data_IF_485912126832
#
_entry.id   IF_485912126832
#
_cell.length_a   1.000
_cell.length_b   1.000
_cell.length_c   1.000
_cell.angle_alpha   90.00
_cell.angle_beta   90.00
_cell.angle_gamma   90.00
#
_symmetry.space_group_name_H-M   'P 1'
#
loop_
_entity.id
_entity.type
_entity.pdbx_description
1 polymer ?
#
# COMPACT_ATOMS: atom_id res chain seq x y z
N UNK A 1 -13.79 -3.88 -14.55
CA UNK A 1 -13.01 -4.58 -14.13
C UNK A 1 -11.31 -3.66 -13.74
N UNK A 2 -11.10 -3.38 -12.67
CA UNK A 2 -9.95 -3.13 -12.06
C UNK A 2 -9.13 -3.74 -12.71
N UNK A 3 -7.80 -2.14 -13.30
CA UNK A 3 -6.72 -2.60 -13.44
C UNK A 3 -5.38 -2.91 -12.30
N UNK A 4 -5.64 -2.07 -11.36
CA UNK A 4 -5.27 -2.48 -10.12
C UNK A 4 -6.35 -2.91 -8.78
N UNK A 5 -5.66 -3.77 -8.34
CA UNK A 5 -6.70 -4.51 -7.04
C UNK A 5 -5.51 -4.37 -6.15
N UNK A 6 -6.30 -3.77 -4.60
CA UNK A 6 -5.39 -3.42 -3.67
C UNK A 6 -6.31 -4.71 -3.04
N UNK A 7 -5.31 -5.23 -2.38
CA UNK A 7 -6.01 -6.04 -1.28
C UNK A 7 -5.08 -5.98 0.11
N UNK A 8 -5.83 -5.85 1.23
CA UNK A 8 -5.93 -5.46 2.73
C UNK A 8 -6.62 -5.22 3.29
N UNK A 9 -6.12 -4.25 4.65
CA UNK A 9 -7.07 -4.09 5.46
C UNK A 9 -6.99 -2.63 5.50
N UNK A 10 -8.63 -2.02 5.67
CA UNK A 10 -9.01 -1.04 5.75
C UNK A 10 -9.32 -0.57 6.75
N UNK A 11 -8.40 0.83 7.35
CA UNK A 11 -8.65 1.12 9.21
C UNK A 11 -9.36 2.58 9.09
N UNK A 12 -10.35 3.38 10.14
CA UNK A 12 -10.61 4.25 10.38
C UNK A 12 -9.42 4.84 11.27
N UNK A 13 -9.31 6.00 10.62
CA UNK A 13 -8.13 6.88 11.57
C UNK A 13 -9.42 7.85 12.40
N UNK A 14 -8.56 8.13 13.98
CA UNK A 14 -8.63 9.16 14.49
C UNK A 14 -8.14 9.70 14.80
N UNK A 15 -7.06 11.04 14.52
CA UNK A 15 -6.05 11.73 14.71
C UNK A 15 -6.88 13.20 15.88
N UNK A 16 -5.52 12.71 17.08
CA UNK A 16 -5.54 13.80 17.69
C UNK A 16 -5.58 15.21 17.42
N UNK A 17 -5.85 16.28 17.41
CA UNK A 17 -5.92 17.63 17.12
C UNK A 17 -5.26 18.66 18.76
N UNK A 18 -4.74 19.41 18.45
CA UNK A 18 -4.29 20.39 19.81
C UNK A 18 -5.05 20.42 20.71
N UNK A 19 -6.36 20.61 20.64
CA UNK A 19 -7.41 20.60 21.78
C UNK A 19 -8.14 19.49 22.21
N UNK A 20 -7.35 18.27 21.97
CA UNK A 20 -7.71 17.26 22.32
C UNK A 20 -8.69 16.32 21.69
N UNK A 21 -9.22 16.66 20.76
CA UNK A 21 -10.41 16.19 19.89
C UNK A 21 -9.81 15.83 18.86
N UNK A 22 -10.27 14.17 18.37
CA UNK A 22 -9.99 13.37 17.64
C UNK A 22 -10.59 13.94 16.26
N UNK A 23 -9.82 14.00 14.78
CA UNK A 23 -10.37 14.35 13.62
C UNK A 23 -10.31 12.63 12.79
N UNK A 24 -11.71 12.72 12.65
CA UNK A 24 -11.77 10.92 11.87
C UNK A 24 -11.12 11.33 10.65
N UNK A 25 -10.50 10.08 10.37
CA UNK A 25 -10.00 9.94 8.44
C UNK A 25 -9.82 8.28 8.31
N UNK A 26 -9.31 8.36 7.22
CA UNK A 26 -9.25 7.17 6.76
C UNK A 26 -7.56 6.71 6.62
N UNK A 27 -7.57 5.41 6.48
CA UNK A 27 -6.18 4.60 6.69
C UNK A 27 -6.04 3.18 6.22
N UNK A 28 -5.05 2.64 6.66
CA UNK A 28 -4.72 1.28 5.74
C UNK A 28 -4.32 1.13 4.64
N UNK A 29 -2.45 0.74 4.58
CA UNK A 29 -1.46 1.13 3.37
C UNK A 29 -2.23 0.49 2.33
N UNK A 30 -2.65 -0.62 2.23
CA UNK A 30 -3.43 -0.92 0.90
C UNK A 30 -4.30 -0.10 0.31
N UNK A 31 -5.30 0.72 1.39
CA UNK A 31 -6.51 1.49 0.83
C UNK A 31 -6.07 3.09 0.51
N UNK A 32 -4.90 3.42 1.35
CA UNK A 32 -4.16 4.72 0.85
C UNK A 32 -3.66 4.31 -0.57
N UNK A 33 -3.04 3.45 -0.95
CA UNK A 33 -2.37 3.19 -2.23
C UNK A 33 -3.55 3.23 -3.29
N UNK A 34 -4.58 2.23 -2.80
CA UNK A 34 -5.81 2.77 -3.58
C UNK A 34 -6.23 3.81 -3.94
N UNK A 35 -6.41 4.34 -3.34
CA UNK A 35 -7.15 5.92 -3.14
C UNK A 35 -6.21 6.65 -4.19
N UNK A 36 -4.78 6.70 -3.35
CA UNK A 36 -3.76 7.50 -3.80
C UNK A 36 -3.63 7.03 -5.76
N UNK A 37 -3.79 6.06 -6.08
CA UNK A 37 -3.94 5.51 -7.47
C UNK A 37 -5.27 5.89 -8.59
N UNK A 38 -6.31 5.76 -7.32
CA UNK A 38 -7.05 6.10 -8.24
C UNK A 38 -7.26 7.81 -8.53
N UNK A 39 -6.66 8.58 -7.86
CA UNK A 39 -6.57 10.14 -7.68
C UNK A 39 -5.50 10.36 -8.91
N UNK A 40 -4.80 9.29 -9.19
CA UNK A 40 -3.71 9.10 -10.55
C UNK A 40 -4.50 9.10 -11.65
N UNK A 41 -5.96 8.43 -11.62
CA UNK A 41 -6.82 7.90 -12.69
C UNK A 41 -6.53 6.99 -13.42
N UNK A 42 -6.08 6.15 -11.91
CA UNK A 42 -5.91 4.29 -12.62
C UNK A 42 -7.43 3.46 -12.20
N UNK A 43 -8.05 2.97 -13.01
CA UNK A 43 -9.17 2.05 -12.61
C UNK A 43 -8.85 1.21 -11.48
N UNK A 44 -9.16 1.68 -10.15
CA UNK A 44 -8.94 1.06 -9.06
C UNK A 44 -10.29 0.01 -8.48
N UNK A 45 -9.37 -1.02 -7.86
CA UNK A 45 -10.64 -2.43 -7.08
C UNK A 45 -9.65 -2.27 -5.51
N UNK A 46 -10.72 -2.78 -4.48
CA UNK A 46 -10.39 -3.00 -3.86
C UNK A 46 -10.75 -4.63 -2.82
N UNK A 47 -9.84 -5.61 -2.78
CA UNK A 47 -10.22 -6.76 -2.01
C UNK A 47 -9.90 -6.07 -0.34
N UNK A 48 -11.04 -6.58 0.37
CA UNK A 48 -11.16 -5.91 1.66
C UNK A 48 -12.08 -7.14 2.29
N UNK A 49 -12.41 -7.19 3.66
CA UNK A 49 -13.70 -7.50 4.57
C UNK A 49 -13.62 -6.40 5.38
N UNK A 50 -14.76 -5.95 5.43
CA UNK A 50 -15.23 -4.67 6.57
C UNK A 50 -15.92 -5.24 7.27
N UNK A 51 -16.32 -4.62 8.57
CA UNK A 51 -17.95 -5.05 9.55
C UNK A 51 -18.99 -4.28 8.92
N UNK A 52 -19.91 -4.76 9.30
CA UNK A 52 -21.23 -4.31 9.01
C UNK A 52 -21.46 -3.07 10.02
N UNK A 53 -20.66 -2.71 10.56
CA UNK A 53 -20.53 -1.57 11.35
C UNK A 53 -20.75 0.21 10.80
N UNK A 54 -20.85 0.97 11.48
CA UNK A 54 -21.01 2.11 10.80
C UNK A 54 -19.44 2.41 10.44
N UNK A 55 -18.45 2.31 10.99
CA UNK A 55 -17.44 2.16 10.23
C UNK A 55 -17.11 1.89 9.02
N UNK A 56 -17.36 0.29 9.03
CA UNK A 56 -17.16 0.04 7.58
C UNK A 56 -18.14 0.37 6.56
N UNK A 57 -19.43 1.18 6.77
CA UNK A 57 -20.01 1.75 5.87
C UNK A 57 -19.49 3.12 5.12
N UNK A 58 -18.52 4.04 6.28
CA UNK A 58 -17.83 4.99 5.87
C UNK A 58 -16.72 4.73 5.02
N UNK A 59 -16.13 3.79 5.08
CA UNK A 59 -14.73 3.62 4.15
C UNK A 59 -15.62 3.08 3.09
N UNK A 60 -16.15 2.29 2.67
CA UNK A 60 -17.59 2.58 1.30
C UNK A 60 -17.85 3.70 0.80
N UNK A 61 -17.99 4.56 1.58
CA UNK A 61 -18.68 5.99 1.18
C UNK A 61 -17.54 6.59 0.60
N UNK A 62 -16.44 6.64 1.26
CA UNK A 62 -15.41 7.38 0.76
C UNK A 62 -14.36 6.59 -0.28
N UNK A 63 -14.68 5.23 -0.63
CA UNK A 63 -13.73 4.74 -1.58
C UNK A 63 -14.83 4.94 -2.93
N UNK A 64 -16.03 5.54 -2.71
CA UNK A 64 -17.09 5.50 -3.61
C UNK A 64 -16.49 6.85 -4.11
N UNK A 65 -16.03 7.82 -3.37
CA UNK A 65 -16.52 9.18 -3.39
C UNK A 65 -14.89 9.31 -4.81
N UNK A 66 -13.89 8.19 -4.73
CA UNK A 66 -12.86 8.43 -5.75
C UNK A 66 -13.06 7.53 -6.75
N UNK A 67 -14.52 6.66 -6.62
CA UNK A 67 -14.29 5.59 -7.74
C UNK A 67 -14.20 4.55 -7.78
N UNK A 68 -13.49 4.14 -6.92
CA UNK A 68 -12.83 2.85 -6.31
C UNK A 68 -13.62 1.53 -6.85
N UNK A 69 -13.92 0.62 -7.90
CA UNK A 69 -14.57 -0.71 -7.20
C UNK A 69 -14.58 -1.48 -6.15
N UNK A 70 -15.68 -1.72 -5.08
CA UNK A 70 -16.10 -2.40 -4.23
C UNK A 70 -16.35 -3.68 -4.05
N UNK A 71 -16.66 -3.91 -5.79
CA UNK A 71 -17.15 -5.52 -5.97
C UNK A 71 -16.73 -7.00 -5.28
N UNK A 72 -15.57 -6.55 -4.85
CA UNK A 72 -14.56 -7.32 -4.16
C UNK A 72 -14.48 -7.34 -2.51
N UNK A 73 -15.64 -5.99 -2.14
CA UNK A 73 -15.30 -6.13 -1.09
C UNK A 73 -16.49 -6.98 0.38
N UNK A 74 -15.92 -7.56 1.02
CA UNK A 74 -17.19 -8.45 1.44
C UNK A 74 -17.41 -7.94 3.13
N UNK A 75 -18.50 -7.68 3.43
CA UNK A 75 -19.25 -7.23 4.48
C UNK A 75 -18.95 -8.11 5.83
N UNK A 76 -18.77 -7.98 6.81
CA UNK A 76 -18.95 -9.69 7.87
C UNK A 76 -19.57 -8.99 9.22
N UNK A 77 -20.94 -9.51 9.20
CA UNK A 77 -21.80 -9.34 10.14
C UNK A 77 -21.30 -9.83 12.18
N UNK A 78 -20.13 -10.48 12.07
CA UNK A 78 -19.94 -10.74 13.55
C UNK A 78 -18.54 -10.17 13.69
N UNK A 79 -17.86 -9.20 13.17
CA UNK A 79 -16.81 -8.83 13.47
C UNK A 79 -16.64 -7.25 12.92
N UNK A 80 -15.95 -6.40 13.69
CA UNK A 80 -15.47 -4.66 13.63
C UNK A 80 -14.70 -5.09 12.47
N UNK A 81 -15.23 -3.53 11.98
CA UNK A 81 -13.97 -2.78 11.26
C UNK A 81 -12.86 -2.08 12.40
N UNK A 82 -11.76 -2.43 11.72
CA UNK A 82 -10.62 -1.94 12.50
C UNK A 82 -10.33 -0.64 12.47
N UNK A 83 -9.97 0.16 13.50
CA UNK A 83 -9.48 1.40 13.61
C UNK A 83 -8.10 1.89 14.48
N UNK A 84 -7.49 2.92 14.40
CA UNK A 84 -6.59 3.03 14.96
C UNK A 84 -6.61 4.51 15.47
N UNK A 85 -5.82 5.13 16.40
CA UNK A 85 -5.49 6.11 17.24
C UNK A 85 -4.55 7.00 16.51
N UNK A 86 -3.83 8.05 16.51
CA UNK A 86 -2.96 8.88 15.98
C UNK A 86 -3.24 9.72 17.40
N UNK A 87 -2.21 9.74 18.28
CA UNK A 87 -1.68 10.92 19.45
C UNK A 87 -0.41 11.12 19.55
N UNK A 88 -0.14 12.30 19.61
CA UNK A 88 1.00 13.31 19.35
C UNK A 88 1.29 13.53 20.95
N UNK A 89 3.06 13.63 20.97
CA UNK A 89 3.69 13.72 21.77
C UNK A 89 4.65 14.63 21.43
N UNK A 90 5.75 15.63 22.79
CA UNK A 90 6.75 16.16 21.81
C UNK A 90 7.57 15.19 21.67
N UNK A 91 7.68 13.98 21.90
CA UNK A 91 8.90 12.99 21.10
C UNK A 91 8.21 12.39 19.25
N UNK A 92 7.33 12.86 18.90
CA UNK A 92 6.46 12.36 18.04
C UNK A 92 4.79 11.67 17.78
N UNK A 93 4.67 11.17 17.02
CA UNK A 93 2.90 10.19 17.32
C UNK A 93 3.24 8.86 17.49
N UNK A 94 2.43 8.53 18.09
CA UNK A 94 2.14 7.35 18.84
C UNK A 94 0.72 6.41 17.90
N UNK A 95 0.81 5.10 17.90
CA UNK A 95 -0.59 4.49 17.50
C UNK A 95 -0.88 3.83 17.84
N UNK A 96 -2.09 3.91 18.06
CA UNK A 96 -2.87 3.08 19.03
C UNK A 96 -3.76 2.14 17.95
N UNK A 97 -3.59 0.48 18.05
CA UNK A 97 -4.35 -0.16 17.20
C UNK A 97 -5.88 -0.70 17.86
N UNK A 98 -6.89 -0.79 17.08
CA UNK A 98 -8.14 -1.95 17.45
C UNK A 98 -8.64 -2.65 16.19
N UNK A 99 -7.43 -3.75 16.13
CA UNK A 99 -8.03 -4.08 14.98
C UNK A 99 -8.08 -5.85 14.93
N UNK A 100 -7.90 -6.34 16.46
CA UNK A 100 -7.63 -7.87 16.59
C UNK A 100 -9.11 -8.13 16.51
N UNK A 101 -9.19 -9.25 15.30
CA UNK A 101 -10.69 -10.00 15.32
C UNK A 101 -11.71 -9.16 14.11
N UNK A 102 -10.69 -7.94 13.39
CA UNK A 102 -11.23 -7.12 12.67
C UNK A 102 -11.62 -8.03 11.61
N UNK A 103 -12.79 -7.59 10.74
CA UNK A 103 -13.22 -8.28 9.79
C UNK A 103 -12.04 -8.77 8.52
N UNK A 104 -11.27 -8.15 8.65
CA UNK A 104 -10.12 -8.14 7.73
C UNK A 104 -9.24 -9.34 7.89
N UNK A 105 -9.24 -9.03 9.58
CA UNK A 105 -8.29 -10.67 10.01
C UNK A 105 -8.41 -11.90 9.98
N UNK A 106 -9.89 -12.05 9.39
CA UNK A 106 -10.95 -13.14 8.87
C UNK A 106 -10.43 -13.78 7.55
N UNK A 107 -10.21 -12.78 6.97
CA UNK A 107 -9.99 -13.17 5.37
C UNK A 107 -9.14 -14.57 5.44
N UNK A 108 -9.28 -15.40 4.54
CA UNK A 108 -9.19 -16.41 4.17
C UNK A 108 -8.68 -16.90 2.89
N UNK A 109 -8.22 -18.22 2.35
CA UNK A 109 -8.53 -18.99 0.78
C UNK A 109 -9.74 -18.79 0.57
N UNK A 110 -10.61 -19.29 1.42
CA UNK A 110 -12.23 -19.60 1.10
C UNK A 110 -12.69 -18.52 0.45
N UNK A 111 -12.54 -17.42 0.76
CA UNK A 111 -12.89 -15.72 0.54
C UNK A 111 -12.84 -15.95 -1.05
N UNK A 112 -11.85 -16.23 -1.56
CA UNK A 112 -11.30 -15.86 -2.79
C UNK A 112 -11.88 -16.38 -3.67
N UNK A 113 -12.77 -17.96 -3.63
CA UNK A 113 -13.94 -17.99 -4.05
C UNK A 113 -15.34 -17.44 -4.63
N UNK A 114 -14.88 -16.68 -4.00
CA UNK A 114 -16.86 -15.84 -4.01
C UNK A 114 -16.18 -15.63 -5.65
N UNK A 115 -17.48 -15.48 -6.31
CA UNK A 115 -17.62 -15.14 -7.78
C UNK A 115 -16.96 -13.37 -7.79
N UNK A 116 -17.34 -12.48 -7.44
CA UNK A 116 -17.14 -11.27 -7.67
C UNK A 116 -15.38 -10.96 -7.22
N UNK A 117 -14.45 -11.96 -5.91
CA UNK A 117 -13.40 -12.20 -6.05
C UNK A 117 -12.35 -12.64 -6.85
N UNK A 118 -13.34 -13.75 -7.23
CA UNK A 118 -12.58 -14.46 -8.11
C UNK A 118 -12.10 -13.95 -9.53
N UNK A 119 -13.25 -13.13 -9.97
CA UNK A 119 -13.45 -12.00 -11.34
C UNK A 119 -12.22 -11.43 -11.03
N UNK A 120 -12.45 -10.41 -10.24
CA UNK A 120 -11.54 -9.10 -10.05
C UNK A 120 -9.87 -9.56 -9.75
N UNK A 121 -9.55 -10.82 -9.15
CA UNK A 121 -8.48 -11.47 -9.19
C UNK A 121 -7.57 -11.74 -10.29
N UNK A 122 -8.92 -12.36 -11.55
CA UNK A 122 -8.94 -13.16 -12.95
C UNK A 122 -8.47 -12.06 -13.78
N UNK A 123 -8.92 -10.79 -13.57
CA UNK A 123 -8.91 -9.72 -14.53
C UNK A 123 -7.86 -8.09 -14.41
N UNK A 124 -7.83 -8.65 -13.34
CA UNK A 124 -6.42 -7.23 -12.58
C UNK A 124 -5.39 -7.25 -13.45
N UNK A 125 -4.80 -6.37 -13.96
CA UNK A 125 -3.29 -6.41 -14.56
C UNK A 125 -2.14 -6.24 -13.40
N UNK A 126 -2.61 -5.88 -12.13
CA UNK A 126 -1.74 -5.82 -10.88
C UNK A 126 -2.34 -5.98 -9.86
N UNK A 127 -1.65 -6.91 -8.78
CA UNK A 127 -2.36 -7.34 -7.33
C UNK A 127 -1.10 -6.53 -6.99
N UNK A 128 -1.84 -5.37 -6.06
CA UNK A 128 -1.13 -4.71 -4.87
C UNK A 128 -1.23 -5.09 -3.76
N UNK A 129 0.18 -6.28 -2.67
CA UNK A 129 -0.17 -6.42 -1.34
C UNK A 129 0.48 -5.55 -0.12
N UNK A 130 0.69 -5.62 0.77
CA UNK A 130 1.46 -5.55 1.95
C UNK A 130 1.98 -6.48 2.88
N UNK A 131 3.02 -5.82 3.23
CA UNK A 131 3.27 -7.11 4.50
C UNK A 131 2.64 -6.93 5.89
N UNK A 132 1.84 -5.96 6.00
CA UNK A 132 0.81 -5.63 6.61
C UNK A 132 -0.21 -6.64 6.45
N UNK A 133 -0.70 -6.83 5.03
CA UNK A 133 -2.41 -7.55 4.59
C UNK A 133 -1.77 -9.00 5.00
N UNK A 134 -0.36 -9.41 5.36
CA UNK A 134 0.26 -10.87 5.45
C UNK A 134 0.00 -10.70 7.41
N UNK A 135 0.44 -9.73 8.07
CA UNK A 135 0.71 -9.84 9.39
C UNK A 135 -0.68 -9.68 10.35
N UNK A 136 -1.61 -9.67 10.07
CA UNK A 136 -2.85 -9.34 10.56
C UNK A 136 -3.38 -10.65 10.99
N UNK A 137 -2.76 -11.94 10.21
CA UNK A 137 -3.36 -13.06 10.68
C UNK A 137 -2.80 -14.42 9.99
N UNK A 138 -2.47 -15.70 10.43
CA UNK A 138 -2.10 -16.60 9.75
C UNK A 138 -3.55 -17.14 7.91
N UNK A 139 -5.04 -16.55 8.51
CA UNK A 139 -5.77 -16.87 7.44
C UNK A 139 -5.49 -15.79 6.29
N UNK A 140 -5.31 -14.39 6.70
CA UNK A 140 -4.74 -13.83 5.71
C UNK A 140 -3.64 -13.91 5.30
N UNK A 141 -2.24 -14.07 5.62
CA UNK A 141 -1.03 -14.35 5.03
C UNK A 141 -1.53 -16.09 4.07
N UNK A 142 -2.11 -16.77 4.22
CA UNK A 142 -2.70 -17.50 3.23
C UNK A 142 -3.49 -17.14 1.91
N UNK A 143 -4.80 -16.23 2.73
CA UNK A 143 -5.01 -15.79 1.26
C UNK A 143 -4.02 -14.92 0.18
N UNK A 144 -3.49 -14.00 0.89
CA UNK A 144 -2.41 -13.20 0.59
C UNK A 144 -1.85 -14.06 -0.56
N UNK A 145 -1.21 -15.54 -0.30
CA UNK A 145 0.18 -16.10 -1.55
C UNK A 145 -1.47 -16.42 -2.50
N UNK A 146 -2.28 -17.44 -2.07
CA UNK A 146 -3.40 -17.84 -2.98
C UNK A 146 -3.75 -16.65 -3.90
N UNK A 147 -3.86 -15.32 -3.53
CA UNK A 147 -4.31 -14.26 -4.43
C UNK A 147 -3.04 -13.86 -5.23
N UNK A 148 -1.71 -14.00 -4.77
CA UNK A 148 -0.74 -13.80 -5.81
C UNK A 148 -0.96 -15.11 -6.88
N UNK A 149 -0.62 -16.07 -6.12
CA UNK A 149 -0.57 -17.71 -7.17
C UNK A 149 -1.83 -17.24 -8.30
N UNK A 150 -3.48 -16.92 -7.59
CA UNK A 150 -4.50 -16.56 -8.94
C UNK A 150 -3.74 -15.47 -9.55
N UNK A 151 -3.69 -14.70 -9.41
CA UNK A 151 -3.54 -13.74 -10.58
C UNK A 151 -2.12 -13.36 -11.53
N UNK A 152 -1.07 -14.48 -11.20
CA UNK A 152 0.21 -14.89 -11.97
C UNK A 152 -0.38 -16.13 -12.48
N UNK A 153 -1.43 -17.04 -12.66
CA UNK A 153 -2.04 -17.95 -13.43
C UNK A 153 -3.31 -17.07 -14.58
N UNK A 154 -3.62 -16.03 -14.45
CA UNK A 154 -4.09 -15.81 -15.27
C UNK A 154 -3.35 -14.43 -15.86
N UNK A 155 -2.03 -14.49 -15.77
CA UNK A 155 -1.46 -13.96 -16.48
C UNK A 155 -1.34 -12.78 -16.09
N UNK A 156 -1.43 -11.81 -14.84
CA UNK A 156 -1.45 -10.05 -14.16
C UNK A 156 -0.03 -10.75 -13.34
N UNK A 157 -0.11 -9.35 -12.88
CA UNK A 157 1.49 -8.85 -11.80
C UNK A 157 0.98 -8.71 -10.77
N UNK A 158 2.05 -9.11 -10.03
CA UNK A 158 1.94 -9.16 -8.14
C UNK A 158 2.82 -7.56 -7.93
N UNK A 159 2.54 -6.35 -6.81
CA UNK A 159 3.56 -5.71 -6.42
C UNK A 159 3.42 -5.95 -4.76
N UNK A 160 4.28 -5.76 -4.13
CA UNK A 160 4.28 -5.85 -3.01
C UNK A 160 5.05 -5.19 -2.10
N UNK A 161 4.90 -4.31 -1.48
CA UNK A 161 5.25 -3.45 -0.53
C UNK A 161 5.70 -4.05 0.99
N UNK A 162 6.72 -4.45 1.20
CA UNK A 162 7.00 -5.09 2.73
C UNK A 162 6.39 -4.48 3.88
N UNK A 163 6.41 -2.91 4.54
CA UNK A 163 5.92 -2.45 4.74
C UNK A 163 5.50 -2.60 6.06
N UNK A 164 6.53 -2.88 6.54
CA UNK A 164 7.56 -3.77 7.90
C UNK A 164 6.40 -2.76 9.59
N UNK A 165 6.05 -4.13 9.61
CA UNK A 165 5.34 -3.62 10.89
C UNK A 165 6.18 -4.40 12.21
N UNK A 166 6.99 -4.24 13.16
CA UNK A 166 7.20 -4.90 14.31
C UNK A 166 6.29 -5.23 15.28
N UNK A 167 5.21 -4.01 15.46
CA UNK A 167 4.34 -4.48 16.57
C UNK A 167 3.05 -5.48 16.16
N UNK A 168 3.32 -5.83 14.83
CA UNK A 168 2.31 -7.13 14.20
C UNK A 168 2.89 -8.86 14.31
N UNK A 169 4.05 -8.71 14.43
CA UNK A 169 4.94 -10.18 14.35
C UNK A 169 6.55 -9.70 15.14
N UNK A 170 7.20 -10.84 14.95
CA UNK A 170 8.41 -10.89 14.99
C UNK A 170 9.38 -10.66 13.93
N UNK A 171 11.04 -10.03 14.09
CA UNK A 171 11.40 -9.65 12.63
C UNK A 171 11.80 -11.08 12.25
N UNK A 172 12.03 -11.93 12.59
CA UNK A 172 12.45 -13.71 12.08
C UNK A 172 11.36 -14.20 11.32
N UNK A 173 9.85 -13.63 11.78
CA UNK A 173 8.78 -13.99 11.10
C UNK A 173 8.10 -13.31 10.05
N UNK A 174 8.83 -11.65 9.97
CA UNK A 174 8.46 -10.92 8.93
C UNK A 174 9.55 -11.41 8.06
N UNK A 175 10.55 -11.57 8.13
CA UNK A 175 11.86 -12.23 7.50
C UNK A 175 11.22 -13.10 6.58
N UNK A 176 10.52 -14.75 6.89
CA UNK A 176 10.08 -15.39 6.57
C UNK A 176 9.08 -15.40 5.67
N UNK A 177 8.26 -14.72 6.38
CA UNK A 177 6.79 -14.04 5.35
C UNK A 177 7.41 -13.33 3.91
N UNK A 178 7.75 -11.87 4.28
CA UNK A 178 8.22 -11.14 3.38
C UNK A 178 9.17 -11.61 2.35
N UNK A 179 10.14 -12.54 2.77
CA UNK A 179 10.94 -12.96 1.51
C UNK A 179 10.33 -13.77 0.38
N UNK A 180 9.31 -14.56 1.20
CA UNK A 180 8.56 -15.62 0.56
C UNK A 180 7.98 -14.82 -0.26
N UNK A 181 6.79 -13.85 0.02
CA UNK A 181 6.20 -13.05 -0.74
C UNK A 181 6.90 -12.21 -2.00
N UNK A 182 8.16 -11.79 -1.60
CA UNK A 182 8.87 -10.91 -2.47
C UNK A 182 9.55 -11.90 -3.61
N UNK A 183 9.77 -13.40 -3.10
CA UNK A 183 10.09 -14.32 -4.04
C UNK A 183 8.43 -14.51 -5.50
N UNK A 184 7.70 -14.04 -5.03
CA UNK A 184 6.37 -13.92 -5.62
C UNK A 184 5.85 -12.91 -6.65
N UNK A 185 6.77 -11.65 -6.15
CA UNK A 185 6.18 -10.45 -6.87
C UNK A 185 7.03 -9.84 -7.93
N UNK A 186 6.76 -9.48 -9.00
CA UNK A 186 7.11 -8.69 -9.65
C UNK A 186 7.39 -7.32 -9.48
N UNK A 187 6.96 -6.45 -9.02
CA UNK A 187 6.96 -5.19 -8.60
C UNK A 187 7.12 -5.34 -7.41
N UNK A 188 8.63 -4.85 -6.87
CA UNK A 188 9.57 -4.92 -5.11
C UNK A 188 9.14 -3.02 -4.86
N UNK A 189 8.10 -2.89 -4.11
CA UNK A 189 8.36 -1.00 -3.57
C UNK A 189 8.48 -1.33 -2.25
N UNK A 190 10.33 -1.61 -2.08
CA UNK A 190 10.43 -1.63 -0.58
C UNK A 190 10.60 0.27 -0.11
N UNK A 191 10.57 0.57 1.22
CA UNK A 191 11.49 1.44 2.03
C UNK A 191 12.83 1.13 2.68
N UNK A 192 13.91 1.88 2.05
CA UNK A 192 15.22 1.74 2.73
C UNK A 192 15.20 1.39 3.74
N UNK A 193 14.07 2.14 5.38
CA UNK A 193 14.74 1.62 7.01
C UNK A 193 13.89 0.30 6.77
N UNK A 194 13.00 -0.62 6.33
CA UNK A 194 12.34 -1.98 6.42
C UNK A 194 13.20 -2.46 6.19
N UNK A 195 13.66 -2.59 5.07
CA UNK A 195 14.44 -3.28 3.98
C UNK A 195 15.87 -3.39 4.35
N UNK A 196 16.65 -2.31 5.15
CA UNK A 196 17.80 -2.63 5.81
C UNK A 196 17.55 -3.52 7.41
N UNK A 197 16.28 -3.91 8.40
CA UNK A 197 15.94 -4.81 8.94
C UNK A 197 15.87 -5.99 8.34
N UNK A 198 14.67 -6.22 7.20
CA UNK A 198 14.56 -7.35 6.78
C UNK A 198 15.60 -8.19 6.02
N UNK A 199 16.55 -7.23 5.20
CA UNK A 199 17.79 -7.96 4.61
C UNK A 199 19.11 -7.95 5.57
N UNK A 200 19.29 -7.14 6.57
CA UNK A 200 20.62 -7.33 7.43
C UNK A 200 21.40 -6.20 6.11
N UNK A 201 20.96 -6.00 5.28
CA UNK A 201 21.83 -4.82 4.35
C UNK A 201 21.77 -3.15 4.49
N UNK A 202 22.79 -2.74 4.38
CA UNK A 202 22.78 -1.36 4.47
C UNK A 202 22.81 -0.39 3.41
N UNK A 203 23.59 -0.55 1.64
CA UNK A 203 23.51 -0.42 0.73
C UNK A 203 22.32 -0.07 0.12
N UNK A 204 21.99 0.83 -0.88
CA UNK A 204 20.66 0.67 -1.70
C UNK A 204 20.50 -0.07 -2.49
N UNK A 205 21.83 -0.22 -3.49
CA UNK A 205 22.07 -0.37 -4.40
C UNK A 205 22.26 -2.80 -4.13
N UNK A 206 22.74 -2.66 -2.85
CA UNK A 206 23.09 -4.39 -2.52
C UNK A 206 21.62 -4.55 -2.12
N UNK A 207 20.72 -4.27 -1.49
CA UNK A 207 19.37 -4.75 -1.13
C UNK A 207 18.08 -4.37 -2.68
N UNK A 208 18.91 -3.47 -3.69
CA UNK A 208 17.44 -3.56 -4.87
C UNK A 208 18.58 -5.14 -5.60
N UNK A 209 19.37 -5.48 -5.31
CA UNK A 209 19.91 -6.38 -6.15
C UNK A 209 19.54 -8.02 -5.16
N UNK A 210 19.50 -7.77 -3.95
CA UNK A 210 18.73 -8.98 -3.07
C UNK A 210 17.47 -9.44 -3.53
N UNK A 211 16.55 -7.96 -3.83
CA UNK A 211 15.23 -8.12 -4.31
C UNK A 211 15.13 -8.77 -5.80
N UNK A 212 16.26 -8.42 -6.68
CA UNK A 212 16.09 -8.45 -7.62
C UNK A 212 16.17 -10.19 -8.11
N UNK A 213 17.31 -10.85 -6.74
CA UNK A 213 17.61 -12.12 -7.38
C UNK A 213 16.62 -12.93 -6.51
N UNK A 214 15.49 -12.23 -5.39
CA UNK A 214 14.09 -13.08 -5.02
C UNK A 214 13.63 -13.42 -6.15
N UNK A 215 13.51 -12.64 -7.23
CA UNK A 215 12.64 -12.71 -8.44
C UNK A 215 11.71 -12.16 -8.91
N UNK A 216 11.74 -10.40 -8.12
CA UNK A 216 11.79 -9.55 -8.80
C UNK A 216 11.82 -8.70 -10.41
N UNK A 217 10.77 -7.93 -11.30
CA UNK A 217 11.24 -7.38 -12.59
C UNK A 217 11.75 -6.34 -12.07
N UNK A 218 11.02 -5.37 -11.40
CA UNK A 218 11.37 -3.77 -10.84
C UNK A 218 11.51 -3.71 -9.23
N UNK A 219 12.09 -3.28 -9.27
CA UNK A 219 12.30 -2.47 -7.15
C UNK A 219 12.77 -1.44 -7.53
N UNK A 220 11.76 -0.59 -6.81
CA UNK A 220 11.96 0.71 -6.53
C UNK A 220 12.34 0.91 -5.03
N UNK A 221 13.12 1.13 -4.80
CA UNK A 221 13.41 1.29 -3.36
C UNK A 221 13.64 2.82 -3.34
N UNK A 222 12.47 3.30 -1.85
CA UNK A 222 12.51 4.32 -1.57
C UNK A 222 13.39 4.44 -0.73
N UNK A 223 13.92 6.03 -0.91
CA UNK A 223 15.08 6.71 -0.13
C UNK A 223 14.50 7.97 1.02
N UNK A 224 13.32 7.72 1.30
CA UNK A 224 12.96 9.17 1.55
C UNK A 224 13.09 10.44 1.35
N UNK A 225 14.12 11.10 1.95
CA UNK A 225 14.57 12.61 1.37
C UNK A 225 15.39 12.27 0.19
N UNK A 226 15.87 11.49 -0.30
CA UNK A 226 17.13 10.88 -1.43
C UNK A 226 16.16 10.65 -2.49
N UNK A 227 14.94 10.32 -2.17
CA UNK A 227 14.35 9.99 -3.94
C UNK A 227 14.34 8.53 -3.92
N UNK A 228 14.42 8.16 -5.06
CA UNK A 228 13.85 6.76 -4.93
C UNK A 228 14.94 5.83 -6.06
N UNK A 229 15.59 4.83 -5.93
CA UNK A 229 16.30 3.99 -6.58
C UNK A 229 15.49 3.12 -7.10
N UNK A 230 15.45 3.38 -8.50
CA UNK A 230 14.66 1.80 -9.46
C UNK A 230 16.16 0.98 -9.75
N UNK A 231 15.45 -0.32 -9.70
CA UNK A 231 16.48 -1.61 -10.23
C UNK A 231 15.67 -2.09 -10.94
N UNK A 232 16.12 -2.82 -12.06
CA UNK A 232 15.80 -3.91 -12.92
C UNK A 232 16.97 -4.71 -13.30
N UNK A 233 17.51 -5.68 -13.65
CA UNK A 233 17.95 -6.72 -14.13
C UNK A 233 19.22 -6.04 -14.91
N UNK A 234 18.73 -4.84 -15.99
CA UNK A 234 19.75 -4.68 -16.62
C UNK A 234 19.95 -3.12 -16.19
N UNK A 235 18.99 -2.47 -15.47
CA UNK A 235 19.61 -1.07 -15.39
C UNK A 235 19.44 -0.78 -13.76
N UNK A 236 20.34 0.35 -13.11
CA UNK A 236 20.14 1.17 -12.06
C UNK A 236 20.32 2.49 -12.17
N UNK A 237 19.08 3.08 -11.68
CA UNK A 237 18.84 4.63 -11.76
C UNK A 237 18.52 5.31 -10.57
N UNK A 238 18.96 6.52 -9.53
CA UNK A 238 18.49 7.10 -8.87
C UNK A 238 17.75 8.23 -9.38
N UNK A 239 16.54 8.11 -9.13
CA UNK A 239 15.31 9.38 -9.30
C UNK A 239 15.39 10.15 -8.32
N UNK A 240 15.53 11.65 -8.53
CA UNK A 240 16.42 12.06 -7.32
C UNK A 240 14.70 13.33 -6.53
N UNK A 241 14.16 13.09 -5.58
CA UNK A 241 13.04 13.36 -4.70
C UNK A 241 12.75 15.09 -5.39
N UNK A 242 11.39 15.46 -4.69
CA UNK A 242 10.83 16.73 -4.86
C UNK A 242 11.07 17.15 -3.70
N UNK A 243 11.53 18.82 -3.42
CA UNK A 243 11.84 19.21 -2.40
C UNK A 243 9.88 20.24 -2.14
N UNK A 244 9.72 19.58 -0.92
CA UNK A 244 8.56 20.73 0.03
C UNK A 244 8.55 21.00 0.96
N UNK A 245 7.89 21.79 1.36
CA UNK A 245 7.52 22.11 3.03
C UNK A 245 7.00 21.26 3.40
N UNK A 246 7.39 20.16 4.11
CA UNK A 246 6.90 18.58 4.39
C UNK A 246 6.27 19.12 6.07
N UNK A 247 5.04 18.72 6.31
CA UNK A 247 4.30 18.88 7.76
C UNK A 247 4.34 17.56 7.98
N UNK A 248 3.87 16.44 7.32
CA UNK A 248 3.26 15.04 8.04
C UNK A 248 3.43 14.07 6.65
N UNK A 249 4.76 13.01 6.84
CA UNK A 249 4.63 12.29 6.37
C UNK A 249 4.19 10.66 6.45
N UNK A 250 2.74 11.25 7.13
CA UNK A 250 1.89 9.63 7.06
C UNK A 250 1.34 9.15 5.87
N UNK A 251 1.52 8.29 5.16
CA UNK A 251 1.03 7.36 4.16
C UNK A 251 2.25 7.94 2.80
N UNK A 252 2.99 8.67 2.99
CA UNK A 252 3.45 9.01 1.90
C UNK A 252 4.27 7.70 0.88
N UNK A 253 4.81 6.73 1.66
CA UNK A 253 5.30 5.73 1.15
C UNK A 253 4.03 4.82 0.32
N UNK A 254 2.88 4.81 0.80
CA UNK A 254 1.50 4.42 0.27
C UNK A 254 0.96 5.45 -1.19
N UNK A 255 1.25 6.48 -0.47
CA UNK A 255 0.92 7.66 -1.75
C UNK A 255 2.40 7.43 -3.17
N UNK A 256 3.50 7.22 -2.70
CA UNK A 256 4.69 6.53 -3.37
C UNK A 256 3.65 5.29 -4.73
N UNK A 257 3.72 4.53 -3.70
CA UNK A 257 3.00 2.95 -4.55
C UNK A 257 1.59 3.06 -5.62
N UNK A 258 0.84 3.73 -4.89
CA UNK A 258 -0.38 4.02 -5.73
C UNK A 258 -0.24 4.89 -7.24
N UNK A 259 0.75 5.89 -6.54
CA UNK A 259 1.36 7.01 -8.32
C UNK A 259 2.14 5.73 -8.73
N UNK A 260 2.73 5.13 -8.16
CA UNK A 260 3.57 4.29 -9.66
C UNK A 260 2.95 3.29 -9.75
N UNK A 261 2.23 2.56 -9.46
CA UNK A 261 1.65 1.87 -10.25
C UNK A 261 0.65 2.36 -11.17
N UNK A 262 -0.06 3.53 -10.97
CA UNK A 262 -0.75 4.06 -11.55
C UNK A 262 -0.24 4.53 -12.99
N UNK A 263 0.77 5.20 -12.91
CA UNK A 263 1.62 6.05 -13.89
C UNK A 263 2.34 4.52 -14.69
N UNK A 264 3.13 3.40 -14.06
CA UNK A 264 3.68 2.53 -15.03
C UNK A 264 2.20 1.69 -15.37
N UNK A 265 1.01 1.29 -15.25
CA UNK A 265 0.14 0.73 -15.86
C UNK A 265 -0.45 1.63 -16.94
N UNK A 266 0.03 3.18 -17.26
CA UNK A 266 -0.33 3.98 -18.90
C UNK A 266 1.23 3.48 -19.61
N UNK A 267 1.85 3.94 -18.84
CA UNK A 267 3.48 3.55 -19.62
C UNK A 267 4.24 2.30 -19.70
N UNK A 268 3.83 1.95 -18.68
CA UNK A 268 5.04 0.79 -18.60
C UNK A 268 6.85 1.14 -17.95
N UNK A 269 6.69 2.17 -17.98
CA UNK A 269 8.10 2.61 -17.79
C UNK A 269 8.41 3.03 -16.34
N UNK A 270 9.26 2.49 -15.90
CA UNK A 270 9.67 2.50 -13.82
C UNK A 270 10.31 3.67 -13.29
N UNK A 271 10.96 4.62 -14.96
CA UNK A 271 11.57 5.45 -14.16
C UNK A 271 10.48 6.59 -14.46
N UNK A 272 10.08 6.86 -15.61
CA UNK A 272 8.69 7.77 -15.81
C UNK A 272 7.76 7.78 -14.23
N UNK A 273 7.48 6.46 -14.08
CA UNK A 273 6.13 5.80 -13.06
C UNK A 273 6.82 6.55 -11.79
N UNK A 274 8.58 6.02 -11.34
CA UNK A 274 9.15 6.70 -10.09
C UNK A 274 9.41 8.18 -10.15
N UNK A 275 9.45 8.80 -10.87
CA UNK A 275 9.49 10.36 -11.29
C UNK A 275 8.07 11.23 -10.79
N UNK A 276 7.15 10.54 -11.40
CA UNK A 276 5.66 11.51 -10.91
C UNK A 276 5.40 10.81 -9.43
N UNK A 277 5.36 9.35 -8.99
CA UNK A 277 5.22 8.80 -8.01
C UNK A 277 5.99 9.72 -6.91
N UNK A 278 7.54 10.11 -6.85
CA UNK A 278 7.88 11.20 -6.12
C UNK A 278 7.38 12.38 -5.83
N UNK A 279 6.88 12.85 -7.10
CA UNK A 279 6.24 14.69 -6.79
C UNK A 279 4.85 14.28 -6.00
N UNK A 280 4.14 12.89 -6.20
CA UNK A 280 2.81 12.63 -5.38
C UNK A 280 2.75 12.67 -4.14
N UNK A 281 4.07 11.76 -3.52
CA UNK A 281 4.47 11.91 -2.22
C UNK A 281 5.30 12.86 -1.84
N UNK A 282 5.99 13.55 -2.24
CA UNK A 282 6.11 15.14 -2.11
C UNK A 282 4.83 15.70 -1.72
N UNK A 283 4.17 16.17 -2.50
CA UNK A 283 3.10 16.75 -2.49
C UNK A 283 1.89 15.99 -1.10
N UNK A 284 1.65 15.06 -1.24
CA UNK A 284 0.81 14.42 0.21
C UNK A 284 1.53 15.00 1.76
N UNK A 285 2.99 14.96 1.46
CA UNK A 285 3.40 15.56 2.81
C UNK A 285 3.39 16.50 3.24
N UNK A 286 2.94 17.50 2.35
CA UNK A 286 2.00 18.67 2.72
C UNK A 286 1.44 19.30 3.70
N UNK A 287 0.45 18.64 4.21
CA UNK A 287 -0.80 18.81 4.82
C UNK A 287 -0.95 17.29 5.85
N UNK A 288 -1.80 17.43 6.76
CA UNK A 288 -1.90 16.24 7.99
C UNK A 288 -2.78 15.14 7.80
N UNK A 289 -2.65 13.56 7.98
CA UNK A 289 -3.51 12.67 7.81
C UNK A 289 -2.67 11.90 6.61
N UNK A 290 -3.27 10.71 6.60
CA UNK A 290 -3.08 9.79 5.51
C UNK A 290 -3.39 9.78 3.87
N UNK A 291 -4.90 10.46 4.05
CA UNK A 291 -5.43 10.13 2.79
C UNK A 291 -5.79 11.57 2.19
N UNK A 292 -6.06 12.51 3.06
CA UNK A 292 -6.53 14.10 2.88
C UNK A 292 -5.87 14.98 2.06
N UNK A 293 -3.97 14.97 2.38
CA UNK A 293 -3.89 15.37 1.31
C UNK A 293 -2.80 14.89 0.57
N UNK A 294 -3.55 13.84 -0.19
CA UNK A 294 -2.80 13.00 -1.68
C UNK A 294 -3.15 13.86 -2.91
N UNK A 295 -2.55 14.01 -3.41
CA UNK A 295 -2.79 14.90 -4.80
C UNK A 295 -3.95 14.45 -5.36
N UNK A 296 -4.47 15.38 -6.50
CA UNK A 296 -4.95 14.78 -7.62
C UNK A 296 -3.62 14.72 -8.91
N UNK A 297 -4.05 13.70 -10.27
CA UNK A 297 -3.16 14.39 -11.44
C UNK A 297 -2.80 15.40 -11.70
N UNK A 298 -4.00 16.15 -11.56
CA UNK A 298 -3.70 17.91 -12.31
C UNK A 298 -2.36 18.13 -11.15
N UNK A 299 -2.44 18.68 -9.97
CA UNK A 299 -1.21 18.76 -8.93
C UNK A 299 -0.36 18.46 -9.03
N UNK A 300 -0.05 17.14 -9.29
CA UNK A 300 1.37 15.93 -9.43
C UNK A 300 2.29 16.65 -10.73
N UNK A 301 1.03 17.02 -11.97
CA UNK A 301 1.51 17.54 -13.35
C UNK A 301 1.85 18.89 -13.24
N UNK A 302 1.16 19.81 -11.96
CA UNK A 302 1.32 20.86 -12.02
C UNK A 302 3.13 21.19 -12.03
N UNK A 303 3.47 20.25 -10.64
CA UNK A 303 4.72 20.32 -9.90
C UNK A 303 5.93 19.87 -10.63
N UNK A 304 5.18 18.49 -11.54
CA UNK A 304 6.47 18.17 -12.39
C UNK A 304 6.71 19.36 -13.63
N UNK A 305 5.86 20.15 -13.95
CA UNK A 305 6.18 21.28 -14.84
C UNK A 305 6.78 22.84 -14.27
N UNK A 306 6.98 23.37 -12.88
CA UNK A 306 7.49 23.90 -12.65
C UNK A 306 8.59 24.13 -12.36
#
# INVERSE_FOLDING_TARGET
>A
MPDLLCMGEPLLEFNQQPDGRYLEGFGGDTSNCAIAAARQGATVGVLAQLGTDRFGQKILNYWAEDNIDISAVTSVGDAPTGIYFVTHSGDGHDFTYRRNGSAASLMSRSDLARPSVSAALSSCQILHLSGISQAISESAADACFAAMDTVHAAGGKVSYDPNLRLKLWSLDKARSVIHQAMSCCDIALPGLDDARLLTGLHEAGDIADFYLQLGAEIVALTLGVAGTLIATPDRREQVPPYVVEAVDATAAGDTFDGAFLAEYLTGRDALAAARYANAAAALSTTGYGAVAPMPTRAEVEALLTA
#
